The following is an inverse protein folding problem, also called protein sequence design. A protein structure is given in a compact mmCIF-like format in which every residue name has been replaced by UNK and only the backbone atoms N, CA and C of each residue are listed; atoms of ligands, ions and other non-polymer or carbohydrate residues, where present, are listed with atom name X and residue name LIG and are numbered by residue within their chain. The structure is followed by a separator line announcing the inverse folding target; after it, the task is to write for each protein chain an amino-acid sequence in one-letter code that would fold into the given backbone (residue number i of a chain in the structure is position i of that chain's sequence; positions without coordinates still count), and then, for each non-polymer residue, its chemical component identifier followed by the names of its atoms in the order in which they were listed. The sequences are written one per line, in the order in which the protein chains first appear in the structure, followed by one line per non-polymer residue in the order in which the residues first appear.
data_IF_573936696883
#
_entry.id   IF_573936696883
#
_cell.length_a   1.000
_cell.length_b   1.000
_cell.length_c   1.000
_cell.angle_alpha   90.00
_cell.angle_beta   90.00
_cell.angle_gamma   90.00
#
_symmetry.space_group_name_H-M   'P 1'
#
loop_
_entity.id
_entity.type
_entity.pdbx_description
1 polymer ?
#
# COMPACT_ATOMS: atom_id res chain seq x y z
N UNK A 1 15.16 -16.13 -7.34
CA UNK A 1 15.74 -15.31 -6.74
C UNK A 1 15.04 -13.69 -6.94
N UNK A 2 14.13 -13.40 -6.21
CA UNK A 2 13.10 -12.17 -5.77
C UNK A 2 14.54 -11.22 -6.10
N UNK A 3 14.51 -10.22 -7.06
CA UNK A 3 15.41 -8.88 -7.60
C UNK A 3 14.33 -7.74 -7.22
N UNK A 4 15.21 -6.98 -6.39
CA UNK A 4 14.39 -5.81 -5.87
C UNK A 4 15.21 -5.12 -5.97
N UNK A 5 15.19 -3.52 -6.24
CA UNK A 5 15.43 -1.84 -6.80
C UNK A 5 16.63 -1.73 -5.10
N UNK A 6 17.63 -1.38 -5.25
CA UNK A 6 18.81 -0.81 -4.57
C UNK A 6 18.05 -0.36 -3.37
N UNK A 7 16.78 0.90 -3.58
CA UNK A 7 16.64 1.40 -2.39
C UNK A 7 15.85 0.95 -1.28
N UNK A 8 15.15 -0.36 -1.35
CA UNK A 8 14.39 -1.34 -0.56
C UNK A 8 15.29 -2.01 0.48
N UNK A 9 16.55 -1.67 0.93
CA UNK A 9 17.61 -1.86 1.90
C UNK A 9 16.75 -1.84 2.91
N UNK A 10 16.97 -2.94 3.74
CA UNK A 10 16.12 -2.93 5.05
C UNK A 10 16.87 -2.04 6.40
N UNK A 11 15.92 -0.97 7.03
CA UNK A 11 15.91 -0.27 8.39
C UNK A 11 15.57 -1.62 9.21
N UNK A 12 15.42 -2.12 9.49
CA UNK A 12 14.95 -3.12 9.93
C UNK A 12 14.51 -2.99 11.87
N UNK A 13 15.50 -1.20 12.04
CA UNK A 13 16.08 -1.23 13.62
C UNK A 13 15.66 0.04 13.93
N UNK A 14 15.16 1.22 13.26
CA UNK A 14 14.62 2.58 13.40
C UNK A 14 13.47 3.11 14.40
N UNK A 15 13.16 2.69 15.00
CA UNK A 15 11.81 3.34 15.88
C UNK A 15 12.28 4.53 16.17
N UNK A 16 12.17 5.74 15.23
CA UNK A 16 12.77 7.20 15.52
C UNK A 16 11.40 7.71 15.03
N UNK A 17 10.97 8.61 15.96
CA UNK A 17 9.63 9.46 16.31
C UNK A 17 9.38 9.96 14.85
N UNK A 18 10.33 10.60 13.94
CA UNK A 18 10.14 11.21 12.29
C UNK A 18 9.61 10.34 11.57
N UNK A 19 8.92 10.87 10.86
CA UNK A 19 8.10 10.44 9.72
C UNK A 19 9.05 9.64 8.69
N UNK A 20 8.45 8.70 8.25
CA UNK A 20 9.65 8.16 7.04
C UNK A 20 9.70 9.39 5.75
N UNK A 21 11.26 9.36 5.28
CA UNK A 21 11.42 10.06 4.63
C UNK A 21 10.86 10.04 3.53
N UNK A 22 10.52 8.73 2.84
CA UNK A 22 9.98 8.58 1.64
C UNK A 22 8.58 7.26 2.29
N UNK A 23 7.07 7.92 2.14
CA UNK A 23 5.91 6.95 2.23
C UNK A 23 5.80 5.99 1.30
N UNK A 24 6.06 6.16 0.11
CA UNK A 24 5.74 5.27 -1.00
C UNK A 24 7.03 4.23 -0.96
N UNK A 25 7.79 3.97 -0.01
CA UNK A 25 9.02 2.88 0.17
C UNK A 25 7.90 1.89 1.27
N UNK A 26 7.73 2.16 2.23
CA UNK A 26 7.11 1.31 2.88
C UNK A 26 5.61 0.24 1.74
N UNK A 27 4.64 0.91 1.42
CA UNK A 27 3.85 0.21 0.49
C UNK A 27 4.98 -0.76 -0.24
N UNK A 28 5.60 -0.73 -0.57
CA UNK A 28 6.95 -1.39 -1.62
C UNK A 28 7.83 -2.26 -0.74
N UNK A 29 8.00 -1.99 0.81
CA UNK A 29 8.58 -3.13 1.12
C UNK A 29 7.70 -3.95 1.82
N UNK A 30 6.25 -3.27 2.46
CA UNK A 30 5.06 -4.68 2.19
C UNK A 30 5.22 -5.52 1.30
N UNK A 31 4.56 -4.73 0.23
CA UNK A 31 4.68 -5.74 -0.65
C UNK A 31 5.97 -6.85 -1.15
N UNK A 32 7.06 -6.30 -1.29
CA UNK A 32 8.27 -7.22 -0.88
C UNK A 32 8.08 -8.48 0.51
N UNK A 33 7.53 -8.07 1.16
CA UNK A 33 7.81 -8.97 2.71
C UNK A 33 6.50 -9.70 2.79
N UNK A 34 5.40 -9.78 1.67
CA UNK A 34 4.56 -10.20 1.12
C UNK A 34 4.75 -11.51 0.38
N UNK A 35 5.79 -11.15 -0.70
CA UNK A 35 6.37 -11.62 -1.68
C UNK A 35 7.25 -12.77 -0.91
N UNK A 36 8.13 -12.23 -0.15
CA UNK A 36 9.38 -13.15 0.83
C UNK A 36 8.65 -14.31 1.54
N UNK A 37 7.94 -13.67 2.75
CA UNK A 37 7.24 -14.56 3.28
C UNK A 37 5.91 -14.60 4.08
N UNK A 38 5.31 -14.27 3.20
CA UNK A 38 3.63 -14.36 3.11
C UNK A 38 3.39 -16.05 2.62
N UNK A 39 2.23 -16.47 3.18
CA UNK A 39 2.15 -18.02 3.01
C UNK A 39 0.68 -17.73 1.94
N UNK A 40 0.54 -18.84 1.59
CA UNK A 40 -0.45 -18.76 0.30
C UNK A 40 -1.60 -19.38 1.12
N UNK A 41 -2.30 -18.62 0.51
CA UNK A 41 -3.94 -18.36 0.80
C UNK A 41 -4.56 -18.75 0.11
N UNK A 42 -6.11 -19.79 0.41
CA UNK A 42 -7.37 -19.59 -0.92
C UNK A 42 -8.09 -18.18 -0.73
N UNK A 43 -9.02 -17.62 -1.44
CA UNK A 43 -9.60 -16.81 -1.31
C UNK A 43 -11.34 -16.67 -2.27
N UNK A 44 -12.06 -15.97 -1.85
CA UNK A 44 -13.25 -16.04 -2.47
C UNK A 44 -13.32 -16.04 -3.68
N UNK A 45 -12.48 -15.52 -4.63
CA UNK A 45 -12.10 -15.55 -6.12
C UNK A 45 -11.47 -16.72 -6.73
N UNK A 46 -11.23 -17.75 -5.83
CA UNK A 46 -10.56 -19.10 -6.26
C UNK A 46 -9.20 -18.59 -7.15
N UNK A 47 -8.54 -17.71 -6.85
CA UNK A 47 -7.19 -17.57 -7.51
C UNK A 47 -6.21 -17.78 -6.73
N UNK A 48 -6.42 -17.22 -5.25
CA UNK A 48 -5.17 -17.84 -4.03
C UNK A 48 -4.54 -16.64 -4.11
N UNK A 49 -4.06 -16.17 -3.14
CA UNK A 49 -3.22 -15.35 -2.18
C UNK A 49 -1.97 -15.56 -1.41
N UNK A 50 -0.37 -14.63 -1.61
CA UNK A 50 0.20 -14.61 -0.80
C UNK A 50 -0.22 -13.61 0.63
N UNK A 51 -0.41 -14.20 1.13
CA UNK A 51 -0.89 -13.11 2.69
C UNK A 51 0.09 -13.22 4.26
N UNK A 52 0.07 -12.16 4.56
CA UNK A 52 1.01 -11.80 5.72
C UNK A 52 -0.17 -11.32 6.61
N UNK A 53 -0.64 -11.42 8.25
CA UNK A 53 -1.14 -10.71 9.04
C UNK A 53 -0.85 -9.55 9.71
N UNK A 54 -1.53 -8.72 9.28
CA UNK A 54 -1.08 -7.59 10.14
C UNK A 54 0.18 -7.05 9.78
N UNK A 55 -0.35 -5.71 9.52
CA UNK A 55 0.97 -4.77 9.21
C UNK A 55 0.60 -3.53 8.89
N UNK A 56 1.75 -2.48 9.75
CA UNK A 56 1.17 -1.05 9.39
C UNK A 56 2.51 -0.09 8.40
N UNK A 57 1.56 1.24 7.96
CA UNK A 57 2.14 2.09 7.29
C UNK A 57 1.84 3.39 7.71
N UNK A 58 2.51 4.22 7.87
CA UNK A 58 2.45 5.82 8.29
C UNK A 58 2.95 6.80 6.78
N UNK A 59 1.36 7.30 6.44
CA UNK A 59 2.15 8.26 5.40
C UNK A 59 2.12 9.69 5.59
N UNK A 60 3.07 10.55 5.66
CA UNK A 60 2.78 12.16 6.22
C UNK A 60 2.04 12.58 4.82
N UNK A 61 1.22 13.49 5.56
CA UNK A 61 -0.13 14.37 4.63
C UNK A 61 0.46 16.29 4.80
N UNK A 62 2.00 16.30 5.13
CA UNK A 62 2.13 17.52 5.52
C UNK A 62 2.88 17.67 4.07
N UNK A 63 2.51 19.08 3.18
CA UNK A 63 3.38 19.24 2.02
C UNK A 63 3.38 18.34 1.16
N UNK A 64 2.91 16.85 0.86
CA UNK A 64 2.81 16.15 0.30
C UNK A 64 1.49 15.57 0.39
N UNK A 65 1.26 14.64 -0.83
CA UNK A 65 -0.25 13.92 -1.14
C UNK A 65 0.49 12.16 -1.38
N UNK A 66 -0.23 11.45 -0.67
CA UNK A 66 0.52 9.70 -1.18
C UNK A 66 0.02 8.79 -1.94
N UNK A 67 -0.02 9.54 -3.09
CA UNK A 67 -0.32 8.91 -4.94
C UNK A 67 1.39 8.13 -5.27
N UNK A 68 0.81 6.62 -5.41
CA UNK A 68 2.31 6.12 -5.91
C UNK A 68 2.68 6.51 -7.04
N UNK A 69 4.12 6.69 -7.20
CA UNK A 69 4.91 7.12 -8.64
C UNK A 69 5.22 5.89 -9.54
N UNK A 70 6.30 4.74 -8.62
CA UNK A 70 5.63 3.45 -9.43
C UNK A 70 5.22 3.02 -10.44
N UNK A 71 3.88 3.45 -10.02
CA UNK A 71 2.42 2.95 -11.10
C UNK A 71 1.61 3.69 -10.68
N UNK A 72 1.45 4.62 -11.75
CA UNK A 72 0.23 5.67 -12.33
C UNK A 72 -1.19 5.17 -11.88
N UNK A 73 -1.51 5.54 -10.69
CA UNK A 73 -2.43 5.47 -10.31
C UNK A 73 -3.85 5.84 -10.39
N UNK A 74 -4.84 5.50 -10.33
CA UNK A 74 -6.19 5.74 -10.91
C UNK A 74 -6.99 7.45 -10.08
N UNK A 75 -6.08 8.15 -10.20
CA UNK A 75 -6.56 9.09 -9.68
C UNK A 75 -7.89 10.14 -9.67
N UNK A 76 -8.13 9.81 -10.80
CA UNK A 76 -9.97 10.52 -11.75
C UNK A 76 -10.82 9.20 -10.90
N UNK A 77 -11.05 7.79 -10.44
CA UNK A 77 -11.46 6.84 -9.67
C UNK A 77 -11.38 7.16 -8.31
N UNK A 78 -10.51 7.67 -7.83
CA UNK A 78 -10.40 7.54 -6.28
C UNK A 78 -11.00 8.62 -5.84
N UNK A 79 -11.34 9.67 -6.39
CA UNK A 79 -11.51 11.11 -5.84
C UNK A 79 -12.93 10.86 -6.76
N UNK A 80 -13.26 10.68 -7.75
CA UNK A 80 -15.18 10.26 -7.41
C UNK A 80 -15.93 9.23 -6.88
N UNK A 81 -15.17 7.99 -6.38
CA UNK A 81 -15.70 7.16 -5.50
C UNK A 81 -15.49 7.60 -4.16
N UNK A 82 -14.52 8.60 -3.76
CA UNK A 82 -14.35 9.66 -2.58
C UNK A 82 -15.67 10.54 -2.31
N UNK A 83 -16.02 11.33 -3.44
CA UNK A 83 -17.19 11.76 -3.36
C UNK A 83 -18.73 11.59 -3.20
N UNK A 84 -18.07 10.30 -4.47
CA UNK A 84 -19.44 9.18 -3.79
C UNK A 84 -19.87 8.47 -2.62
N UNK A 85 -19.11 8.27 -1.52
CA UNK A 85 -19.15 8.35 -0.80
C UNK A 85 -19.24 9.05 0.37
N UNK A 86 -19.21 10.22 0.01
CA UNK A 86 -19.59 11.48 1.30
C UNK A 86 -20.92 11.83 0.69
N UNK A 87 -21.58 11.88 -0.58
CA UNK A 87 -22.64 12.60 -0.94
C UNK A 87 -24.20 11.23 -0.17
N UNK A 88 -23.17 9.60 0.18
CA UNK A 88 -24.28 8.76 0.65
C UNK A 88 -24.85 8.44 -0.26
N UNK A 89 -25.07 8.53 -1.32
CA UNK A 89 -25.88 8.17 -2.52
C UNK A 89 -25.42 6.86 -2.57
N UNK A 90 -26.52 6.05 -2.51
CA UNK A 90 -26.41 4.44 -2.78
C UNK A 90 -27.61 4.67 -3.90
N UNK A 91 -27.06 4.31 -5.41
CA UNK A 91 -28.06 4.46 -6.50
C UNK A 91 -28.34 2.77 -6.61
N UNK A 92 -28.80 2.83 -5.48
CA UNK A 92 -30.50 1.48 -5.99
C UNK A 92 -31.77 1.77 -6.41
N UNK A 93 -31.57 1.36 -8.24
CA UNK A 93 -32.33 1.91 -8.72
C UNK A 93 -32.21 3.26 -9.93
#
# INVERSE_FOLDING_TARGET
MLVVGSELQSDAQQLSAEAPRHGELQYLRQVEHILRCGFKKEDRTGTGTLSVFGMQARYSLRDEFPLLTTKRVFWKGVLEELLWFIKITRDKE
#
